data_IF_377895378237
#
_entry.id   IF_377895378237
#
_cell.length_a   1.000
_cell.length_b   1.000
_cell.length_c   1.000
_cell.angle_alpha   90.00
_cell.angle_beta   90.00
_cell.angle_gamma   90.00
#
_symmetry.space_group_name_H-M   'P 1'
#
loop_
_entity.id
_entity.type
_entity.pdbx_description
1 polymer ?
#
# COMPACT_ATOMS: atom_id res chain seq x y z
N UNK A 1 -10.49 -13.61 -14.82
CA UNK A 1 -9.82 -14.00 -13.98
C UNK A 1 -8.97 -14.35 -13.77
N UNK A 2 -7.74 -14.22 -15.04
CA UNK A 2 -6.62 -15.07 -15.40
C UNK A 2 -5.12 -13.83 -15.38
N UNK A 3 -4.11 -14.27 -15.08
CA UNK A 3 -3.01 -13.53 -14.66
C UNK A 3 -2.61 -13.34 -13.33
N UNK A 4 -2.43 -13.71 -12.62
CA UNK A 4 -2.33 -13.87 -11.00
C UNK A 4 -1.34 -15.45 -10.96
N UNK A 5 -1.60 -16.12 -12.34
CA UNK A 5 -1.23 -17.51 -11.62
C UNK A 5 0.19 -17.79 -11.49
N UNK A 6 0.94 -16.94 -12.21
CA UNK A 6 2.40 -17.06 -12.54
C UNK A 6 2.86 -16.84 -11.24
N UNK A 7 3.79 -17.24 -10.55
CA UNK A 7 4.37 -17.22 -9.13
C UNK A 7 5.88 -16.15 -9.54
N UNK A 8 6.54 -16.01 -10.78
CA UNK A 8 7.24 -15.42 -11.23
C UNK A 8 6.77 -13.80 -11.72
N UNK A 9 5.63 -14.34 -11.83
CA UNK A 9 5.43 -12.54 -12.11
C UNK A 9 4.86 -11.85 -11.04
N UNK A 10 4.18 -12.53 -10.28
CA UNK A 10 3.99 -12.08 -8.53
C UNK A 10 5.18 -11.64 -7.91
N UNK A 11 6.41 -11.92 -8.13
CA UNK A 11 7.97 -11.45 -7.35
C UNK A 11 8.18 -10.96 -8.18
N UNK A 12 8.11 -10.81 -9.48
CA UNK A 12 8.35 -9.16 -10.14
C UNK A 12 7.56 -8.15 -9.98
N UNK A 13 6.34 -8.07 -9.66
CA UNK A 13 5.22 -7.40 -9.21
C UNK A 13 5.51 -6.92 -7.54
N UNK A 14 5.84 -7.93 -7.36
CA UNK A 14 6.59 -7.67 -5.89
C UNK A 14 7.24 -6.62 -5.44
N UNK A 15 8.98 -7.26 -6.35
CA UNK A 15 9.80 -6.43 -6.68
C UNK A 15 9.75 -4.69 -6.91
N UNK A 16 8.46 -4.73 -8.36
CA UNK A 16 8.34 -3.34 -8.41
C UNK A 16 7.56 -2.65 -8.05
N UNK A 17 6.52 -3.10 -6.45
CA UNK A 17 6.32 -2.50 -5.83
C UNK A 17 7.03 -1.78 -4.18
N UNK A 18 7.73 -2.84 -3.95
CA UNK A 18 9.14 -2.13 -3.05
C UNK A 18 9.85 -1.12 -3.40
N UNK A 19 10.70 -1.45 -4.42
CA UNK A 19 11.28 -0.25 -5.31
C UNK A 19 10.43 1.31 -4.97
N UNK A 20 9.01 0.70 -5.61
CA UNK A 20 8.58 2.35 -5.96
C UNK A 20 8.22 3.07 -4.05
N UNK A 21 7.70 2.49 -3.31
CA UNK A 21 7.57 2.73 -1.92
C UNK A 21 8.61 3.52 -1.26
N UNK A 22 10.17 2.48 -1.32
CA UNK A 22 11.41 2.94 -1.19
C UNK A 22 12.32 3.57 -2.06
N UNK A 23 12.11 4.29 -3.02
CA UNK A 23 12.67 4.45 -3.83
C UNK A 23 12.77 5.56 -3.14
N UNK A 24 14.09 6.36 -2.80
CA UNK A 24 15.06 7.23 -2.06
C UNK A 24 14.93 8.65 -2.40
N UNK A 25 14.19 9.37 -3.62
CA UNK A 25 13.37 10.32 -3.93
C UNK A 25 11.83 10.23 -3.37
N UNK A 26 11.41 9.18 -3.28
CA UNK A 26 9.58 9.36 -2.65
C UNK A 26 9.48 8.54 -1.74
N UNK A 27 10.26 8.35 -0.73
CA UNK A 27 9.88 7.68 0.99
C UNK A 27 9.41 8.77 1.45
N UNK A 28 10.28 9.74 1.52
CA UNK A 28 9.90 10.55 2.75
C UNK A 28 8.75 11.23 2.80
N UNK A 29 8.32 11.53 1.05
CA UNK A 29 6.92 12.28 0.65
C UNK A 29 5.87 10.94 0.99
N UNK A 30 5.57 9.74 0.85
CA UNK A 30 4.87 8.24 1.12
C UNK A 30 4.99 8.67 2.61
N UNK A 31 5.97 8.84 3.64
CA UNK A 31 5.75 8.17 4.83
C UNK A 31 5.13 9.50 5.38
N UNK A 32 5.27 10.86 5.15
CA UNK A 32 4.78 12.14 5.11
C UNK A 32 3.25 11.96 5.34
N UNK A 33 2.98 11.44 3.89
CA UNK A 33 2.08 10.81 3.42
C UNK A 33 1.23 10.09 4.73
N UNK A 34 1.74 9.03 4.94
CA UNK A 34 1.07 8.03 5.83
C UNK A 34 0.70 8.33 6.97
N UNK A 35 2.09 9.11 7.66
CA UNK A 35 1.26 9.99 8.70
C UNK A 35 0.20 10.65 8.84
N UNK A 36 -0.05 11.57 7.64
CA UNK A 36 -1.22 12.34 7.82
C UNK A 36 -2.34 11.70 7.48
N UNK A 37 -2.70 10.71 6.72
CA UNK A 37 -3.62 9.43 6.28
C UNK A 37 -3.49 8.37 7.35
N UNK A 38 -4.18 8.26 8.77
CA UNK A 38 -4.07 6.77 9.03
C UNK A 38 -5.24 6.23 8.89
N UNK A 39 -4.96 4.70 8.50
CA UNK A 39 -6.07 3.84 8.10
C UNK A 39 -6.40 3.37 9.29
N UNK A 40 -8.03 3.15 8.97
CA UNK A 40 -8.34 1.89 10.29
C UNK A 40 -8.37 0.51 9.75
N UNK A 41 -7.82 0.65 8.52
CA UNK A 41 -8.09 -0.97 8.09
C UNK A 41 -9.45 -1.59 7.12
N UNK A 42 -10.36 0.26 7.64
CA UNK A 42 -11.41 -0.46 6.63
C UNK A 42 -11.23 -0.07 4.85
N UNK A 43 -12.19 -0.17 4.01
CA UNK A 43 -12.61 -0.24 2.67
C UNK A 43 -12.69 1.01 2.92
N UNK A 44 -13.70 1.58 3.50
CA UNK A 44 -14.09 2.79 3.55
C UNK A 44 -13.36 3.91 3.48
N UNK A 45 -11.55 3.26 4.24
CA UNK A 45 -10.67 4.68 4.03
C UNK A 45 -9.92 5.05 3.09
N UNK A 46 -10.09 4.01 1.62
CA UNK A 46 -10.46 4.62 0.34
C UNK A 46 -11.36 4.74 -0.76
N UNK A 47 -12.37 4.14 -0.31
CA UNK A 47 -13.63 4.36 -1.15
C UNK A 47 -15.07 4.75 0.07
N UNK A 48 -14.99 5.62 0.33
CA UNK A 48 -16.22 5.57 1.39
C UNK A 48 -17.44 5.87 0.73
N UNK A 49 -17.54 6.44 -0.81
CA UNK A 49 -18.61 5.80 -1.69
C UNK A 49 -19.27 4.61 -1.80
N UNK A 50 -18.73 3.41 -1.85
CA UNK A 50 -19.32 2.02 -1.97
C UNK A 50 -19.15 1.58 -0.59
N UNK A 51 -17.80 1.57 0.41
CA UNK A 51 -17.51 1.12 1.54
C UNK A 51 -18.15 1.98 2.93
N UNK A 52 -18.56 1.54 3.83
CA UNK A 52 -19.01 1.88 5.16
C UNK A 52 -18.63 0.64 6.46
N UNK A 53 -18.07 1.93 7.54
CA UNK A 53 -17.76 0.74 8.75
C UNK A 53 -19.39 0.62 9.86
N UNK A 54 -20.46 1.49 9.34
CA UNK A 54 -21.60 1.01 9.69
C UNK A 54 -22.11 0.05 9.14
N UNK A 55 -22.20 -0.59 10.08
CA UNK A 55 -23.04 -1.82 9.70
C UNK A 55 -24.09 -1.79 9.42
N UNK A 56 -25.36 -0.98 10.41
CA UNK A 56 -26.31 -0.55 9.94
C UNK A 56 -27.16 0.23 8.65
N UNK A 57 -25.83 0.79 7.61
CA UNK A 57 -26.09 1.94 6.95
C UNK A 57 -26.05 0.98 5.30
N UNK A 58 -27.89 1.08 5.21
CA UNK A 58 -28.18 -0.04 4.18
C UNK A 58 -28.00 0.14 2.79
N UNK A 59 -27.45 1.52 2.32
CA UNK A 59 -26.76 1.61 0.77
C UNK A 59 -25.48 1.14 0.64
N UNK A 60 -24.52 0.76 1.26
CA UNK A 60 -23.39 0.87 1.16
C UNK A 60 -22.81 -0.56 1.96
N UNK A 61 -21.82 -0.92 1.49
CA UNK A 61 -20.81 -2.31 1.61
C UNK A 61 -19.86 -2.13 2.96
N UNK A 62 -20.87 -2.97 3.96
CA UNK A 62 -20.18 -2.96 5.41
C UNK A 62 -18.60 -3.29 5.38
N UNK A 63 -17.87 -2.60 5.86
CA UNK A 63 -16.08 -3.25 5.94
C UNK A 63 -15.85 -2.24 7.55
N UNK A 64 -15.92 -3.63 8.20
CA UNK A 64 -15.41 -3.19 9.90
C UNK A 64 -13.93 -2.33 9.71
N UNK A 65 -13.52 -1.83 10.82
CA UNK A 65 -12.18 -1.20 11.00
C UNK A 65 -11.14 -3.08 11.43
N UNK A 66 -9.65 -2.49 11.25
CA UNK A 66 -9.14 -3.92 12.05
C UNK A 66 -9.77 -4.44 13.23
N UNK A 67 -9.44 -3.19 13.89
CA UNK A 67 -10.00 -3.72 15.45
C UNK A 67 -11.51 -4.55 15.80
N UNK A 68 -11.88 -4.60 14.96
CA UNK A 68 -13.59 -5.10 14.92
C UNK A 68 -13.75 -6.24 14.05
N UNK A 69 -12.28 -6.40 13.14
CA UNK A 69 -12.19 -7.32 12.37
C UNK A 69 -11.96 -8.40 12.79
N UNK A 70 -10.55 -9.06 13.52
CA UNK A 70 -10.38 -9.73 14.52
C UNK A 70 -10.05 -9.12 15.85
N UNK A 71 -10.35 -10.15 17.11
CA UNK A 71 -9.31 -9.52 18.22
C UNK A 71 -8.37 -10.68 18.31
N UNK A 72 -7.76 -9.59 18.74
CA UNK A 72 -5.98 -9.82 19.34
C UNK A 72 -5.83 -11.54 19.45
N UNK A 73 -4.56 -12.00 18.68
CA UNK A 73 -4.28 -13.58 18.56
C UNK A 73 -2.93 -13.57 18.93
N UNK A 74 -3.03 -15.04 20.08
CA UNK A 74 -1.68 -14.81 20.18
C UNK A 74 -0.98 -15.60 19.71
N UNK A 75 0.32 -15.32 19.25
CA UNK A 75 0.58 -16.50 18.66
C UNK A 75 1.66 -17.44 19.32
N UNK A 76 1.17 -18.82 18.87
CA UNK A 76 1.69 -20.00 19.94
C UNK A 76 3.43 -19.97 19.11
N UNK A 77 3.59 -19.58 18.11
CA UNK A 77 4.88 -19.53 17.62
C UNK A 77 5.44 -18.44 16.78
N UNK A 78 6.26 -17.82 18.07
CA UNK A 78 7.05 -16.78 17.65
C UNK A 78 8.33 -17.21 17.33
N UNK A 79 8.89 -17.38 16.14
CA UNK A 79 9.93 -17.52 15.36
C UNK A 79 10.49 -16.16 15.47
N UNK A 80 11.32 -15.59 16.19
CA UNK A 80 11.97 -14.17 16.04
C UNK A 80 12.72 -14.17 15.12
N UNK A 81 13.18 -15.50 14.46
CA UNK A 81 14.71 -15.66 13.43
C UNK A 81 13.52 -15.46 11.93
N UNK A 82 12.36 -14.80 12.23
CA UNK A 82 11.65 -15.04 10.75
C UNK A 82 10.93 -14.03 10.74
N UNK A 83 11.44 -12.87 11.57
CA UNK A 83 10.97 -11.37 11.57
C UNK A 83 12.00 -10.85 10.67
N UNK A 84 11.60 -9.46 10.36
CA UNK A 84 12.42 -8.56 9.84
C UNK A 84 14.11 -7.82 10.72
N UNK A 85 14.56 -8.41 10.25
CA UNK A 85 16.53 -8.50 11.06
C UNK A 85 17.30 -7.73 10.21
N UNK A 86 16.89 -7.80 8.74
CA UNK A 86 18.23 -7.26 7.74
C UNK A 86 18.19 -5.80 6.91
N UNK A 87 18.18 -5.00 7.48
CA UNK A 87 18.16 -3.59 6.21
C UNK A 87 19.08 -3.99 5.17
N UNK A 88 20.00 -4.71 4.93
CA UNK A 88 20.68 -4.85 3.50
C UNK A 88 20.03 -5.14 2.14
N UNK A 89 18.37 -5.51 2.40
CA UNK A 89 17.91 -5.40 1.55
C UNK A 89 17.20 -3.78 0.67
N UNK A 90 17.75 -2.92 1.98
CA UNK A 90 17.13 -1.56 0.83
C UNK A 90 18.52 -1.11 -0.13
N UNK A 91 19.60 -1.95 0.37
CA UNK A 91 20.95 -1.53 -0.35
C UNK A 91 20.76 -2.47 -1.63
N UNK A 92 19.74 -3.73 -1.82
CA UNK A 92 19.51 -4.56 -3.21
C UNK A 92 18.10 -3.60 -4.05
N UNK A 93 17.36 -2.81 -3.01
CA UNK A 93 16.49 -2.11 -3.80
C UNK A 93 17.41 -1.22 -4.44
N UNK A 94 18.12 -0.21 -4.37
CA UNK A 94 19.03 0.63 -4.43
C UNK A 94 19.88 0.30 -5.83
N UNK A 95 19.61 -0.83 -5.76
CA UNK A 95 20.52 -1.54 -6.51
C UNK A 95 19.90 -1.57 -8.02
N UNK A 96 18.44 -1.69 -7.71
CA UNK A 96 17.29 -1.93 -8.95
C UNK A 96 17.55 -0.37 -9.52
N UNK A 97 17.61 -0.21 -10.94
CA UNK A 97 17.86 0.78 -11.64
C UNK A 97 16.43 1.40 -11.92
N UNK A 98 15.66 2.61 -11.77
CA UNK A 98 14.72 3.12 -12.01
C UNK A 98 14.26 3.15 -13.05
N UNK A 99 14.58 2.51 -14.24
CA UNK A 99 13.82 1.94 -15.16
C UNK A 99 13.75 0.61 -15.53
N UNK A 100 14.09 -0.16 -14.53
CA UNK A 100 13.44 -1.61 -14.41
C UNK A 100 12.19 -1.40 -13.57
N UNK A 101 11.62 -0.21 -12.87
CA UNK A 101 10.61 0.20 -12.74
C UNK A 101 9.69 0.06 -13.68
N UNK A 102 9.39 -0.63 -14.55
CA UNK A 102 8.15 -0.60 -15.65
C UNK A 102 7.01 0.36 -15.17
N UNK A 103 6.77 1.27 -16.16
CA UNK A 103 6.02 2.65 -15.87
C UNK A 103 4.96 1.71 -15.66
N UNK A 104 4.60 1.72 -14.29
CA UNK A 104 3.17 1.08 -13.63
C UNK A 104 1.76 1.89 -14.84
N UNK A 105 1.25 1.49 -15.25
CA UNK A 105 0.40 1.99 -16.54
C UNK A 105 -0.23 2.98 -16.27
N UNK A 106 0.21 4.59 -16.55
CA UNK A 106 0.53 5.96 -16.84
C UNK A 106 -1.44 6.34 -16.14
N UNK A 107 -2.40 5.44 -16.42
CA UNK A 107 -3.81 5.76 -16.26
C UNK A 107 -3.94 6.26 -14.57
N UNK A 108 -3.52 5.88 -13.44
CA UNK A 108 -3.02 5.98 -11.85
C UNK A 108 -2.19 7.12 -12.26
N UNK A 109 -1.01 7.46 -12.54
CA UNK A 109 -0.33 8.36 -12.43
C UNK A 109 -0.67 10.33 -12.59
N UNK A 110 -1.61 9.88 -13.47
CA UNK A 110 -2.31 11.55 -13.97
C UNK A 110 -3.59 11.35 -12.86
N UNK A 111 -4.12 10.66 -12.20
CA UNK A 111 -5.00 10.40 -11.14
C UNK A 111 -4.52 11.06 -10.11
N UNK A 112 -3.18 10.15 -9.36
CA UNK A 112 -2.31 11.11 -8.66
C UNK A 112 -1.36 12.35 -8.45
N UNK A 113 -1.11 13.05 -9.20
CA UNK A 113 -0.49 14.09 -10.02
C UNK A 113 -1.89 15.30 -9.79
N UNK A 114 -3.19 14.72 -10.11
CA UNK A 114 -4.06 15.63 -10.40
C UNK A 114 -4.79 15.82 -8.96
N UNK A 115 -4.45 14.94 -7.87
CA UNK A 115 -4.78 14.92 -6.16
C UNK A 115 -3.74 15.65 -5.79
N UNK A 116 -2.46 15.53 -6.23
CA UNK A 116 -1.63 16.51 -5.57
C UNK A 116 -1.90 17.57 -5.94
N UNK A 117 -2.02 17.73 -7.06
CA UNK A 117 -2.22 19.41 -7.13
C UNK A 117 -3.53 19.95 -7.01
N UNK A 118 -4.56 19.35 -6.77
CA UNK A 118 -5.99 19.86 -5.99
C UNK A 118 -5.94 20.23 -4.39
N UNK A 119 -4.64 19.66 -4.30
CA UNK A 119 -4.41 19.58 -2.46
C UNK A 119 -3.64 20.56 -2.22
N UNK A 120 -2.81 21.49 -3.15
CA UNK A 120 -2.04 22.10 -3.05
C UNK A 120 -2.15 23.68 -3.75
N UNK A 121 -3.22 24.38 -3.66
CA UNK A 121 -3.65 25.60 -3.92
C UNK A 121 -2.76 26.95 -4.30
N UNK A 122 -1.51 26.48 -3.95
CA UNK A 122 -0.70 27.78 -4.79
C UNK A 122 0.44 27.25 -5.61
N UNK A 123 0.12 26.37 -6.43
CA UNK A 123 1.33 26.33 -7.27
C UNK A 123 0.66 26.60 -8.96
#
# INVERSE_FOLDING_TARGET
>A
MYHFESVLRRIEVGKTLYVLLFYSNLHDSIYTFSLKHPHTGSRSDYNSDIFTKNRNHSKKLYSPTLNMSWGDRVHLFLRKDEWFEDASIFSLLESIPASSVKKIPLQHHLKVQSAIKAANPFS
#
